data_IF_037822318595
#
_entry.id   IF_037822318595
#
_cell.length_a   1.000
_cell.length_b   1.000
_cell.length_c   1.000
_cell.angle_alpha   90.00
_cell.angle_beta   90.00
_cell.angle_gamma   90.00
#
_symmetry.space_group_name_H-M   'P 1'
#
loop_
_entity.id
_entity.type
_entity.pdbx_description
1 polymer ?
#
# COMPACT_ATOMS: atom_id res chain seq x y z
N UNK A 1 35.17 4.01 8.85
CA UNK A 1 35.24 3.06 7.05
C UNK A 1 36.36 2.67 6.88
N UNK A 2 36.90 1.25 6.38
CA UNK A 2 38.14 0.66 5.84
C UNK A 2 37.85 0.92 4.67
N UNK A 3 38.60 0.38 4.00
CA UNK A 3 38.51 0.40 1.97
C UNK A 3 37.90 -0.70 1.52
N UNK A 4 37.81 -1.83 2.19
CA UNK A 4 37.15 -2.98 2.38
C UNK A 4 35.82 -2.60 2.12
N UNK A 5 35.75 -1.84 3.25
CA UNK A 5 33.91 -1.74 3.72
C UNK A 5 33.49 -0.56 2.49
N UNK A 6 34.36 0.55 2.08
CA UNK A 6 34.02 1.13 1.22
C UNK A 6 33.43 0.89 -0.17
N UNK A 7 34.55 -0.57 -0.78
CA UNK A 7 34.03 -1.28 -1.84
C UNK A 7 33.21 -2.21 -1.76
N UNK A 8 33.25 -2.89 -0.62
CA UNK A 8 31.91 -3.65 -0.41
C UNK A 8 30.06 -2.68 -1.18
N UNK A 9 30.33 -1.82 -0.24
CA UNK A 9 28.91 -0.19 -0.43
C UNK A 9 29.22 0.41 -2.16
N UNK A 10 30.73 0.14 -2.54
CA UNK A 10 30.59 0.13 -4.02
C UNK A 10 29.84 -0.75 -5.58
N UNK A 11 29.94 -1.81 -4.85
CA UNK A 11 29.59 -2.98 -5.49
C UNK A 11 28.00 -3.17 -5.64
N UNK A 12 27.52 -2.75 -3.82
CA UNK A 12 26.47 -2.63 -3.59
C UNK A 12 25.37 -1.47 -4.29
N UNK A 13 25.92 -0.72 -4.22
CA UNK A 13 25.24 0.31 -5.26
C UNK A 13 25.47 0.40 -6.72
N UNK A 14 26.59 -0.39 -7.00
CA UNK A 14 25.94 -0.79 -8.96
C UNK A 14 25.40 -1.96 -8.95
N UNK A 15 25.14 -2.74 -8.28
CA UNK A 15 24.09 -3.98 -8.23
C UNK A 15 22.72 -3.07 -8.41
N UNK A 16 22.42 -1.84 -7.38
CA UNK A 16 20.91 -0.95 -7.30
C UNK A 16 20.70 -0.38 -8.54
N UNK A 17 21.94 0.09 -8.90
CA UNK A 17 21.94 0.99 -9.90
C UNK A 17 21.39 -0.10 -11.58
N UNK A 18 22.17 -1.44 -11.63
CA UNK A 18 21.46 -1.74 -12.67
C UNK A 18 20.40 -2.32 -12.44
N UNK A 19 19.86 -3.03 -11.14
CA UNK A 19 18.99 -3.61 -10.89
C UNK A 19 17.23 -2.63 -10.70
N UNK A 20 17.58 -1.19 -10.84
CA UNK A 20 16.47 -0.11 -10.73
C UNK A 20 16.04 -0.31 -11.65
N UNK A 21 16.78 -0.05 -12.81
CA UNK A 21 16.62 0.06 -13.96
C UNK A 21 15.71 -1.02 -14.63
N UNK A 22 15.91 -2.75 -14.16
CA UNK A 22 15.39 -4.04 -14.67
C UNK A 22 14.02 -3.74 -13.93
N UNK A 23 14.05 -3.51 -12.51
CA UNK A 23 13.14 -3.37 -12.04
C UNK A 23 11.60 -2.63 -12.50
N UNK A 24 11.95 -1.23 -12.93
CA UNK A 24 10.90 -0.02 -13.59
C UNK A 24 10.75 -1.03 -14.35
N UNK A 25 11.62 -1.19 -16.04
CA UNK A 25 10.60 -2.16 -16.70
C UNK A 25 10.16 -3.23 -16.23
N UNK A 26 10.39 -4.33 -15.35
CA UNK A 26 9.59 -5.32 -14.76
C UNK A 26 8.09 -4.73 -14.20
N UNK A 27 7.97 -3.64 -13.38
CA UNK A 27 6.97 -2.55 -13.51
C UNK A 27 6.05 -2.24 -13.78
N UNK A 28 6.35 -1.60 -15.32
CA UNK A 28 6.23 -1.09 -16.51
C UNK A 28 4.91 -2.11 -17.39
N UNK A 29 5.97 -3.15 -17.23
CA UNK A 29 5.38 -4.45 -18.18
C UNK A 29 4.04 -4.94 -16.93
N UNK A 30 4.55 -5.63 -16.26
CA UNK A 30 3.30 -5.94 -14.61
C UNK A 30 2.01 -5.35 -14.94
N UNK A 31 2.29 -4.05 -15.07
CA UNK A 31 1.22 -2.62 -14.99
C UNK A 31 0.23 -3.27 -16.31
N UNK A 32 1.36 -2.76 -17.41
CA UNK A 32 0.44 -3.30 -18.52
C UNK A 32 0.00 -4.45 -18.90
N UNK A 33 0.53 -5.57 -18.25
CA UNK A 33 -0.37 -6.78 -18.77
C UNK A 33 -1.07 -7.42 -17.76
N UNK A 34 -1.61 -6.55 -16.82
CA UNK A 34 -2.37 -6.63 -15.68
C UNK A 34 -3.43 -6.49 -16.37
N UNK A 35 -4.50 -7.30 -16.20
CA UNK A 35 -6.18 -7.79 -16.42
C UNK A 35 -6.50 -6.68 -15.14
N UNK A 36 -6.85 -5.37 -14.61
CA UNK A 36 -7.20 -4.77 -13.73
C UNK A 36 -8.63 -5.11 -13.42
N UNK A 37 -9.59 -5.19 -14.42
CA UNK A 37 -11.06 -5.95 -14.83
C UNK A 37 -11.56 -7.07 -14.12
N UNK A 38 -10.42 -8.04 -14.49
CA UNK A 38 -10.48 -9.18 -13.81
C UNK A 38 -10.24 -9.60 -12.26
N UNK A 39 -8.83 -8.79 -12.29
CA UNK A 39 -8.88 -8.42 -10.49
C UNK A 39 -10.00 -7.54 -9.80
N UNK A 40 -10.29 -6.59 -10.04
CA UNK A 40 -11.77 -5.91 -9.91
C UNK A 40 -12.72 -7.05 -9.43
N UNK A 41 -12.83 -7.58 -10.14
CA UNK A 41 -14.28 -9.09 -10.18
C UNK A 41 -14.02 -9.54 -9.00
N UNK A 42 -12.41 -10.29 -9.01
CA UNK A 42 -11.98 -11.31 -8.02
C UNK A 42 -12.02 -10.45 -6.73
N UNK A 43 -12.12 -9.39 -6.73
CA UNK A 43 -11.82 -8.92 -4.91
C UNK A 43 -13.50 -8.23 -4.86
N UNK A 44 -14.56 -8.23 -5.46
CA UNK A 44 -16.18 -8.12 -5.61
C UNK A 44 -16.78 -8.69 -4.48
N UNK A 45 -16.53 -10.28 -4.58
CA UNK A 45 -17.18 -10.67 -3.39
C UNK A 45 -16.95 -10.63 -2.11
N UNK A 46 -15.48 -9.95 -1.61
CA UNK A 46 -14.89 -9.37 -0.67
C UNK A 46 -15.44 -7.89 -0.17
N UNK A 47 -15.97 -7.11 -0.97
CA UNK A 47 -16.16 -5.98 -1.06
C UNK A 47 -18.08 -6.11 -0.44
N UNK A 48 -18.70 -7.09 -1.31
CA UNK A 48 -20.07 -7.36 -1.10
C UNK A 48 -20.56 -7.84 0.08
N UNK A 49 -18.98 -9.14 0.67
CA UNK A 49 -19.34 -9.46 1.93
C UNK A 49 -19.15 -7.95 2.97
N UNK A 50 -18.26 -6.96 3.16
CA UNK A 50 -18.00 -6.08 4.03
C UNK A 50 -19.31 -5.28 3.80
N UNK A 51 -20.29 -4.78 2.88
CA UNK A 51 -21.34 -4.35 2.67
C UNK A 51 -22.62 -5.27 3.62
N UNK A 52 -22.50 -6.44 3.47
CA UNK A 52 -23.64 -7.38 4.29
C UNK A 52 -23.13 -7.26 5.36
N UNK A 53 -22.29 -7.66 5.91
CA UNK A 53 -21.88 -7.86 7.80
C UNK A 53 -21.09 -6.54 8.48
N UNK A 54 -20.70 -5.53 7.76
CA UNK A 54 -20.67 -3.89 8.18
C UNK A 54 -21.34 -3.00 7.65
N UNK A 55 -22.34 -2.80 7.92
CA UNK A 55 -24.07 -1.76 7.86
C UNK A 55 -22.77 -0.30 7.83
N UNK A 56 -23.18 0.64 7.46
CA UNK A 56 -22.36 1.63 7.16
C UNK A 56 -23.10 2.79 8.96
N UNK A 57 -22.11 2.78 9.82
CA UNK A 57 -22.69 3.57 11.20
C UNK A 57 -23.74 4.45 10.73
N UNK A 58 -24.73 4.54 11.75
CA UNK A 58 -25.48 5.72 11.23
C UNK A 58 -25.14 7.07 11.95
N UNK A 59 -24.01 7.54 12.40
CA UNK A 59 -22.90 8.76 13.31
C UNK A 59 -21.59 8.45 12.23
N UNK A 60 -21.21 9.75 12.12
CA UNK A 60 -19.35 9.62 11.24
C UNK A 60 -18.94 9.40 12.35
N UNK A 61 -17.33 9.16 12.66
CA UNK A 61 -16.65 9.14 13.66
C UNK A 61 -16.08 10.67 14.09
N UNK A 62 -17.05 12.05 13.35
CA UNK A 62 -16.43 13.36 13.84
C UNK A 62 -17.75 13.10 14.87
N UNK A 63 -18.65 12.93 14.77
CA UNK A 63 -20.11 12.85 16.08
C UNK A 63 -19.61 11.92 16.96
N UNK A 64 -18.59 11.07 17.04
CA UNK A 64 -18.29 10.09 17.86
C UNK A 64 -17.51 10.41 18.59
N UNK A 65 -16.25 11.55 17.91
CA UNK A 65 -15.40 12.43 18.89
C UNK A 65 -15.99 13.40 19.24
N UNK A 66 -16.92 14.18 19.21
CA UNK A 66 -17.61 15.01 19.62
C UNK A 66 -18.22 14.37 21.02
N UNK A 67 -19.41 13.24 21.06
CA UNK A 67 -19.45 12.57 22.01
C UNK A 67 -18.15 11.96 22.94
N UNK A 68 -17.42 11.80 22.83
CA UNK A 68 -16.40 11.55 23.73
C UNK A 68 -15.78 12.77 24.08
N UNK A 69 -15.19 14.22 23.79
CA UNK A 69 -15.12 15.32 23.90
C UNK A 69 -15.94 15.86 25.15
N UNK A 70 -17.30 15.73 24.90
CA UNK A 70 -18.65 16.14 25.73
C UNK A 70 -18.45 14.86 27.28
N UNK A 71 -17.98 13.90 27.02
CA UNK A 71 -17.97 12.90 28.14
C UNK A 71 -16.45 12.80 28.98
N UNK A 72 -15.41 13.70 28.18
CA UNK A 72 -14.38 14.35 28.83
C UNK A 72 -14.15 15.36 29.22
N UNK A 73 -14.99 16.20 28.93
CA UNK A 73 -14.85 17.78 29.15
C UNK A 73 -13.69 18.35 28.25
N UNK A 74 -13.32 18.17 27.75
CA UNK A 74 -12.72 18.26 26.95
C UNK A 74 -12.81 19.16 25.54
#
# INVERSE_FOLDING_TARGET
MNESEKEDIRRWLAGWQKAGSMLERLRAEAIRNSDTAAAIEQLSDAFESALLHYPPAATSGLVEQQQIFARLHL
#
